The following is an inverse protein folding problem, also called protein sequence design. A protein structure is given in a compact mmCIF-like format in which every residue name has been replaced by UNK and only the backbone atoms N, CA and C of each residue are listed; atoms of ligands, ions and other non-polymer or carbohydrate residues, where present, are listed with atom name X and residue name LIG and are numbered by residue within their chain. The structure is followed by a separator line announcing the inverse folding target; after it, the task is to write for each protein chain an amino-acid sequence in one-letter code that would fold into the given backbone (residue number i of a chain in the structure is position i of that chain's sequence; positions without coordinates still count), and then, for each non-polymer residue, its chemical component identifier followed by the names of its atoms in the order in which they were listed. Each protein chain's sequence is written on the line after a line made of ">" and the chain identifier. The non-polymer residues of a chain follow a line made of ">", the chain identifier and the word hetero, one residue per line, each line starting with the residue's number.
data_IF_896100979869
#
_entry.id   IF_896100979869
#
_cell.length_a   1.000
_cell.length_b   1.000
_cell.length_c   1.000
_cell.angle_alpha   90.00
_cell.angle_beta   90.00
_cell.angle_gamma   90.00
#
_symmetry.space_group_name_H-M   'P 1'
#
loop_
_entity.id
_entity.type
_entity.pdbx_description
1 polymer ?
#
# COMPACT_ATOMS: atom_id res chain seq x y z
N UNK A 1 -31.29 -0.98 -60.64
CA UNK A 1 -29.63 -1.28 -60.31
C UNK A 1 -29.82 -2.51 -60.24
N UNK A 2 -28.51 -2.82 -60.70
CA UNK A 2 -27.55 -3.93 -61.20
C UNK A 2 -27.28 -4.71 -60.11
N UNK A 3 -27.72 -6.33 -60.00
CA UNK A 3 -27.01 -7.03 -59.22
C UNK A 3 -25.56 -6.55 -58.80
N UNK A 4 -24.74 -6.22 -59.77
CA UNK A 4 -23.38 -5.79 -59.15
C UNK A 4 -23.50 -4.91 -58.49
N UNK A 5 -24.16 -3.62 -58.64
CA UNK A 5 -24.32 -2.47 -57.94
C UNK A 5 -24.59 -2.42 -56.12
N UNK A 6 -25.52 -3.74 -56.20
CA UNK A 6 -26.37 -4.04 -54.80
C UNK A 6 -24.89 -4.69 -54.05
N UNK A 7 -24.35 -5.68 -54.55
CA UNK A 7 -23.13 -6.16 -54.09
C UNK A 7 -22.26 -5.41 -53.65
N UNK A 8 -21.70 -4.40 -54.46
CA UNK A 8 -20.81 -3.36 -54.16
C UNK A 8 -21.21 -1.94 -52.81
N UNK A 9 -22.13 -2.16 -52.91
CA UNK A 9 -22.95 -1.33 -51.57
C UNK A 9 -23.01 -2.21 -50.14
N UNK A 10 -23.38 -3.07 -50.48
CA UNK A 10 -23.25 -4.31 -49.87
C UNK A 10 -21.44 -4.59 -49.02
N UNK A 11 -20.73 -4.66 -49.71
CA UNK A 11 -19.46 -4.92 -49.61
C UNK A 11 -19.09 -3.44 -48.67
N UNK A 12 -19.65 -2.39 -49.32
CA UNK A 12 -19.15 -1.26 -48.60
C UNK A 12 -19.63 -0.83 -47.50
N UNK A 13 -20.87 -1.17 -47.21
CA UNK A 13 -21.55 -0.64 -45.79
C UNK A 13 -21.21 -2.25 -45.01
N UNK A 14 -20.61 -3.26 -45.33
CA UNK A 14 -20.55 -4.11 -44.45
C UNK A 14 -18.55 -3.67 -44.01
N UNK A 15 -18.05 -3.15 -44.79
CA UNK A 15 -16.98 -2.64 -44.57
C UNK A 15 -16.59 -1.80 -43.17
N UNK A 16 -17.47 -0.73 -43.41
CA UNK A 16 -18.08 0.19 -42.58
C UNK A 16 -18.39 -0.19 -40.79
N UNK A 17 -19.39 -1.05 -40.99
CA UNK A 17 -19.68 -2.04 -39.91
C UNK A 17 -18.57 -2.52 -39.24
N UNK A 18 -17.14 -2.81 -39.62
CA UNK A 18 -16.53 -3.74 -39.56
C UNK A 18 -16.01 -3.04 -39.10
N UNK A 19 -15.68 -1.55 -39.57
CA UNK A 19 -14.63 -0.27 -38.33
C UNK A 19 -15.08 -0.34 -37.25
N UNK A 20 -16.73 0.09 -37.45
CA UNK A 20 -17.57 0.60 -36.70
C UNK A 20 -17.28 -0.42 -35.34
N UNK A 21 -17.14 -1.38 -35.42
CA UNK A 21 -17.27 -2.42 -34.71
C UNK A 21 -15.83 -2.89 -33.84
N UNK A 22 -14.98 -2.44 -35.06
CA UNK A 22 -13.64 -2.97 -34.11
C UNK A 22 -13.44 -1.36 -33.11
N UNK A 23 -13.60 -0.09 -33.76
CA UNK A 23 -13.61 0.91 -32.79
C UNK A 23 -13.97 0.69 -31.78
N UNK A 24 -15.73 0.55 -31.03
CA UNK A 24 -16.80 -0.33 -30.61
C UNK A 24 -15.46 -1.26 -29.34
N UNK A 25 -14.81 -1.67 -29.90
CA UNK A 25 -14.25 -3.15 -29.45
C UNK A 25 -13.56 -2.39 -28.60
N UNK A 26 -12.35 -1.34 -29.01
CA UNK A 26 -11.22 -0.73 -28.63
C UNK A 26 -11.65 0.17 -27.67
N UNK A 27 -13.01 0.86 -27.73
CA UNK A 27 -13.09 1.45 -26.68
C UNK A 27 -13.75 1.08 -25.54
N UNK A 28 -14.23 0.14 -25.56
CA UNK A 28 -14.71 -1.45 -25.05
C UNK A 28 -13.77 -1.95 -23.91
N UNK A 29 -12.42 -2.52 -24.17
CA UNK A 29 -11.24 -2.57 -23.63
C UNK A 29 -10.39 -1.49 -22.95
N UNK A 30 -10.32 -0.23 -23.58
CA UNK A 30 -9.64 0.92 -22.83
C UNK A 30 -10.62 1.41 -21.21
N UNK A 31 -12.28 1.40 -21.67
CA UNK A 31 -13.38 1.28 -19.74
C UNK A 31 -12.71 0.20 -19.42
N UNK A 32 -12.80 -0.76 -19.93
CA UNK A 32 -12.97 -1.93 -18.99
C UNK A 32 -11.25 -1.90 -18.51
N UNK A 33 -9.96 -1.55 -19.04
CA UNK A 33 -8.57 -1.33 -18.31
C UNK A 33 -8.72 -0.68 -17.22
N UNK A 34 -9.29 0.92 -17.85
CA UNK A 34 -9.42 1.81 -16.50
C UNK A 34 -10.03 1.57 -15.42
N UNK A 35 -11.30 0.61 -15.38
CA UNK A 35 -12.59 -0.16 -14.22
C UNK A 35 -11.10 -0.38 -13.73
N UNK A 36 -10.79 -1.29 -14.43
CA UNK A 36 -9.79 -2.85 -13.85
C UNK A 36 -8.46 -1.95 -12.42
N UNK A 37 -8.20 -1.02 -13.01
CA UNK A 37 -6.85 -0.11 -12.61
C UNK A 37 -8.00 0.62 -11.29
N UNK A 38 -8.73 1.10 -11.63
CA UNK A 38 -9.46 1.86 -10.52
C UNK A 38 -9.98 1.14 -9.28
N UNK A 39 -10.14 -0.05 -9.70
CA UNK A 39 -9.99 -0.83 -8.50
C UNK A 39 -9.57 -1.56 -7.60
N UNK A 40 -8.21 -1.93 -8.47
CA UNK A 40 -7.31 -2.05 -7.96
C UNK A 40 -6.60 -1.48 -6.50
N UNK A 41 -6.26 -0.31 -7.39
CA UNK A 41 -6.09 0.97 -6.38
C UNK A 41 -7.01 1.24 -5.01
N UNK A 42 -8.28 0.82 -5.26
CA UNK A 42 -9.36 1.02 -4.32
C UNK A 42 -9.26 0.30 -3.29
N UNK A 43 -8.69 -1.23 -3.86
CA UNK A 43 -8.76 -2.51 -3.11
C UNK A 43 -7.20 -2.35 -1.92
N UNK A 44 -6.18 -1.51 -2.83
CA UNK A 44 -5.36 -1.29 -1.74
C UNK A 44 -5.18 0.27 -0.86
N UNK A 45 -5.93 1.53 -1.10
CA UNK A 45 -6.13 2.07 -0.01
C UNK A 45 -6.97 1.35 0.96
N UNK A 46 -8.18 0.60 0.62
CA UNK A 46 -9.01 -0.56 2.01
C UNK A 46 -8.35 -1.16 2.18
N UNK A 47 -7.53 -1.52 1.92
CA UNK A 47 -6.52 -2.47 2.94
C UNK A 47 -5.70 -1.82 3.78
N UNK A 48 -4.60 -0.35 3.56
CA UNK A 48 -3.75 0.28 3.86
C UNK A 48 -4.68 1.32 4.82
N UNK A 49 -6.38 1.64 5.45
CA UNK A 49 -7.32 2.64 5.85
C UNK A 49 -7.70 1.37 6.69
N UNK A 50 -7.94 0.32 6.53
CA UNK A 50 -8.24 -0.93 7.43
C UNK A 50 -6.93 -0.88 8.56
N UNK A 51 -5.73 -1.15 8.23
CA UNK A 51 -4.61 -1.27 8.87
C UNK A 51 -4.12 -0.03 9.99
N UNK A 52 -4.48 0.91 9.27
CA UNK A 52 -4.90 2.23 10.15
C UNK A 52 -5.57 2.46 11.04
N UNK A 53 -6.78 1.78 10.97
CA UNK A 53 -8.01 1.84 11.34
C UNK A 53 -7.84 0.87 12.94
N UNK A 54 -7.30 -0.37 12.79
CA UNK A 54 -6.79 -1.09 13.34
C UNK A 54 -5.62 -0.54 14.19
N UNK A 55 -4.66 -0.19 13.63
CA UNK A 55 -3.83 0.65 14.94
C UNK A 55 -4.29 1.92 15.33
N UNK A 56 -5.14 2.33 15.24
CA UNK A 56 -5.85 3.84 15.92
C UNK A 56 -6.93 3.10 17.38
N UNK A 57 -6.90 1.85 16.92
CA UNK A 57 -7.65 1.54 17.79
C UNK A 57 -7.61 -0.07 18.91
N UNK A 58 -6.31 -0.31 18.57
CA UNK A 58 -5.70 -1.13 19.28
C UNK A 58 -3.83 -0.47 19.55
N UNK A 59 -4.46 -0.37 20.55
CA UNK A 59 -3.21 0.28 21.36
C UNK A 59 -2.08 -0.52 22.11
N UNK A 60 -2.56 -1.71 22.27
CA UNK A 60 -1.31 -2.47 22.39
C UNK A 60 -0.75 -3.21 21.00
N UNK A 61 -1.36 -2.87 20.14
CA UNK A 61 -0.74 -3.36 18.93
C UNK A 61 0.24 -1.91 18.53
N UNK A 62 -0.42 -0.84 18.78
CA UNK A 62 0.72 0.29 18.17
C UNK A 62 1.75 0.14 19.09
N UNK A 63 1.70 0.12 20.81
CA UNK A 63 3.13 0.16 21.41
C UNK A 63 3.38 -0.96 21.19
N UNK A 64 3.11 -1.97 20.27
CA UNK A 64 4.26 -3.35 20.13
C UNK A 64 4.80 -2.66 19.32
N UNK A 65 4.35 -2.18 17.96
CA UNK A 65 5.12 -1.93 16.21
C UNK A 65 5.67 -0.43 16.81
N UNK A 66 5.35 0.52 17.93
CA UNK A 66 6.59 1.49 18.32
C UNK A 66 7.94 0.75 18.83
N UNK A 67 7.85 -0.25 19.82
CA UNK A 67 8.85 -0.73 20.73
C UNK A 67 9.75 -1.61 19.67
N UNK A 68 9.35 -2.32 19.16
CA UNK A 68 9.38 -3.50 17.86
C UNK A 68 10.59 -2.75 16.90
N UNK A 69 9.76 -1.44 16.32
CA UNK A 69 10.54 -0.52 15.72
C UNK A 69 11.98 -0.16 16.22
N UNK A 70 11.95 0.38 17.46
CA UNK A 70 12.83 0.87 18.25
C UNK A 70 13.57 -0.26 18.30
N UNK A 71 13.83 -1.14 19.22
CA UNK A 71 14.35 -2.60 19.23
C UNK A 71 13.71 -3.65 19.36
N UNK A 72 13.88 -4.24 17.97
CA UNK A 72 13.26 -5.74 18.30
C UNK A 72 13.36 -6.61 18.58
N UNK A 73 15.02 -7.14 19.15
CA UNK A 73 15.78 -7.63 20.47
C UNK A 73 15.17 -7.42 21.68
N UNK A 74 14.31 -6.40 21.85
CA UNK A 74 13.86 -6.21 23.47
C UNK A 74 12.44 -6.71 23.27
N UNK A 75 11.40 -7.29 22.38
CA UNK A 75 10.68 -8.12 22.04
C UNK A 75 10.76 -9.21 22.94
N UNK A 76 9.63 -9.73 23.37
CA UNK A 76 9.33 -11.25 23.99
C UNK A 76 9.30 -12.19 22.96
N UNK A 77 9.25 -13.21 22.99
CA UNK A 77 9.07 -14.40 21.71
C UNK A 77 7.42 -14.40 21.10
N UNK A 78 6.18 -13.75 21.81
CA UNK A 78 5.41 -14.04 21.27
C UNK A 78 5.04 -12.16 20.54
N UNK A 79 5.51 -11.32 20.70
CA UNK A 79 5.69 -10.30 20.36
C UNK A 79 6.73 -10.11 19.29
N UNK A 80 7.40 -10.91 19.29
CA UNK A 80 8.43 -11.13 18.40
C UNK A 80 7.75 -11.47 16.98
N UNK A 81 6.71 -12.96 17.41
CA UNK A 81 6.49 -13.14 16.15
C UNK A 81 5.15 -12.02 15.60
N UNK A 82 4.38 -11.62 16.85
CA UNK A 82 3.45 -10.34 15.97
C UNK A 82 3.93 -9.39 15.37
N UNK A 83 5.11 -8.68 15.80
CA UNK A 83 5.54 -7.82 15.17
C UNK A 83 5.95 -8.15 13.25
N UNK A 84 6.79 -9.40 13.46
CA UNK A 84 7.03 -9.81 12.41
C UNK A 84 6.12 -10.53 10.97
N UNK A 85 4.33 -10.81 12.36
CA UNK A 85 3.64 -11.00 10.82
C UNK A 85 3.26 -10.05 10.48
N UNK A 86 3.28 -8.65 10.99
CA UNK A 86 3.01 -7.34 11.29
C UNK A 86 3.65 -6.79 10.10
N UNK A 87 4.93 -7.31 10.25
CA UNK A 87 6.19 -6.35 8.81
C UNK A 87 5.74 -7.28 7.55
N UNK A 88 5.47 -8.39 7.88
CA UNK A 88 4.91 -9.15 6.81
C UNK A 88 4.10 -9.05 5.87
N UNK A 89 2.94 -9.25 7.12
CA UNK A 89 1.63 -8.72 5.67
C UNK A 89 1.71 -6.85 5.29
N UNK A 90 2.24 -5.96 5.98
CA UNK A 90 3.14 -4.97 5.30
C UNK A 90 3.73 -5.09 3.62
N UNK A 91 4.68 -6.25 3.69
CA UNK A 91 5.45 -6.42 2.78
C UNK A 91 4.67 -7.29 1.64
N UNK A 92 3.78 -7.69 2.09
CA UNK A 92 3.17 -8.68 1.19
C UNK A 92 2.04 -7.66 0.26
N UNK A 93 1.98 -6.68 0.89
CA UNK A 93 0.65 -5.51 0.21
C UNK A 93 1.39 -5.17 -0.73
N UNK A 94 2.96 -4.34 -0.09
CA UNK A 94 3.77 -3.40 -1.21
C UNK A 94 4.52 -4.34 -2.30
N UNK A 95 4.52 -5.71 -2.28
CA UNK A 95 5.06 -6.85 -2.65
C UNK A 95 3.65 -6.35 -4.33
N UNK A 96 2.74 -6.56 -3.72
CA UNK A 96 1.59 -6.72 -4.35
C UNK A 96 1.33 -5.64 -5.39
N UNK A 97 1.58 -4.70 -5.01
CA UNK A 97 1.18 -3.25 -5.37
C UNK A 97 2.69 -3.24 -6.50
N UNK A 98 4.03 -3.85 -6.25
CA UNK A 98 4.72 -4.15 -6.90
C UNK A 98 4.71 -4.72 -8.10
N UNK A 99 4.12 -5.40 -8.07
CA UNK A 99 3.57 -6.33 -9.32
C UNK A 99 2.95 -5.72 -9.86
N UNK A 100 1.76 -5.10 -9.66
CA UNK A 100 1.04 -4.22 -10.23
C UNK A 100 1.01 -3.23 -11.31
N UNK A 101 2.08 -2.90 -10.39
CA UNK A 101 3.31 -1.10 -10.91
C UNK A 101 3.54 -1.77 -12.10
N UNK A 102 4.59 -3.34 -12.15
CA UNK A 102 5.43 -3.57 -13.49
C UNK A 102 4.32 -3.84 -14.84
N UNK A 103 3.20 -4.46 -14.20
CA UNK A 103 2.09 -4.59 -15.44
C UNK A 103 1.70 -3.56 -15.57
N UNK A 104 1.66 -2.33 -15.26
CA UNK A 104 0.86 -1.28 -16.00
C UNK A 104 -0.42 -0.84 -15.21
N UNK A 105 -1.01 -2.01 -14.40
CA UNK A 105 -1.97 -1.46 -13.66
C UNK A 105 -2.31 -0.37 -12.78
N UNK A 106 -1.05 0.08 -11.76
CA UNK A 106 -0.90 0.85 -11.09
C UNK A 106 -0.37 2.27 -11.32
N UNK A 107 -1.01 3.16 -10.95
CA UNK A 107 -0.23 4.62 -12.07
C UNK A 107 1.62 5.13 -11.57
N UNK A 108 2.45 5.35 -12.16
CA UNK A 108 4.09 6.20 -11.48
C UNK A 108 3.43 6.88 -10.13
N UNK A 109 2.31 7.92 -9.93
CA UNK A 109 1.97 9.21 -9.17
C UNK A 109 1.86 8.00 -7.96
N UNK A 110 1.04 6.94 -8.25
CA UNK A 110 0.93 5.68 -6.90
C UNK A 110 1.62 5.11 -6.10
N UNK A 111 2.51 4.73 -7.26
CA UNK A 111 3.21 3.75 -6.84
C UNK A 111 4.43 4.88 -6.48
N UNK A 112 4.94 5.92 -6.68
CA UNK A 112 5.64 6.80 -5.59
C UNK A 112 5.21 7.21 -4.59
N UNK A 113 4.42 6.98 -4.40
CA UNK A 113 3.88 7.44 -2.88
C UNK A 113 3.60 6.06 -2.19
N UNK A 114 3.83 4.65 -2.77
CA UNK A 114 3.91 3.93 -1.99
C UNK A 114 5.34 3.39 -1.57
N UNK A 115 5.88 3.74 -2.46
CA UNK A 115 7.73 3.22 -2.29
C UNK A 115 8.42 4.39 -0.80
N UNK A 116 7.48 5.44 -1.19
CA UNK A 116 7.86 7.09 0.04
C UNK A 116 7.40 5.93 1.24
N UNK A 117 5.95 5.03 1.61
CA UNK A 117 5.65 4.82 2.60
C UNK A 117 7.30 3.73 2.85
N UNK A 118 7.36 2.84 1.86
CA UNK A 118 8.09 1.68 1.84
C UNK A 118 9.57 1.97 2.72
N UNK A 119 10.01 3.36 2.00
CA UNK A 119 11.09 3.89 2.54
C UNK A 119 11.15 4.10 3.80
N UNK A 120 9.94 4.66 4.52
CA UNK A 120 9.54 5.23 5.77
C UNK A 120 9.57 4.21 6.93
N UNK A 121 9.26 2.91 6.01
CA UNK A 121 8.48 1.99 7.31
C UNK A 121 10.53 0.86 7.46
N UNK A 122 10.95 1.30 6.27
CA UNK A 122 12.13 0.34 6.51
C UNK A 122 13.50 1.33 6.52
N UNK A 123 13.16 2.46 7.06
CA UNK A 123 14.28 3.34 7.77
C UNK A 123 14.02 2.94 9.05
N UNK A 124 12.92 2.51 9.71
CA UNK A 124 12.73 2.05 11.23
C UNK A 124 13.92 0.55 11.65
N UNK A 125 14.98 0.78 12.58
CA UNK A 125 15.74 -0.44 12.44
C UNK A 125 15.32 -2.13 12.79
N UNK A 126 14.10 -1.87 13.73
CA UNK A 126 13.61 -3.06 13.75
C UNK A 126 12.80 -3.46 12.58
N UNK A 127 12.33 -2.83 11.66
CA UNK A 127 11.53 -3.44 10.60
C UNK A 127 12.65 -4.09 9.19
N UNK A 128 13.90 -3.05 9.51
CA UNK A 128 14.95 -4.17 8.54
C UNK A 128 14.93 -5.32 9.52
N UNK A 129 15.61 -5.66 10.67
CA UNK A 129 15.69 -6.96 11.42
C UNK A 129 14.46 -8.06 11.18
N UNK A 130 13.17 -7.56 10.97
CA UNK A 130 12.00 -7.96 10.65
C UNK A 130 12.05 -8.48 9.13
N UNK A 131 12.11 -7.85 8.14
CA UNK A 131 12.64 -7.93 6.76
C UNK A 131 13.53 -8.92 6.78
N UNK A 132 14.99 -8.82 7.33
CA UNK A 132 15.81 -10.03 6.97
C UNK A 132 15.80 -11.54 7.55
N UNK A 133 14.64 -10.97 8.44
CA UNK A 133 13.93 -12.65 9.01
C UNK A 133 12.81 -13.02 7.67
N UNK A 134 12.02 -12.33 6.74
CA UNK A 134 11.40 -12.45 6.20
C UNK A 134 11.15 -12.70 4.67
N UNK A 135 12.00 -12.04 4.20
CA UNK A 135 12.56 -11.78 3.25
C UNK A 135 12.43 -13.20 1.91
N UNK A 136 12.54 -14.56 3.18
CA UNK A 136 12.57 -15.49 2.07
C UNK A 136 11.00 -15.84 1.63
N UNK A 137 10.04 -15.16 1.71
CA UNK A 137 8.65 -15.42 2.14
C UNK A 137 8.36 -14.50 0.87
N UNK A 138 8.94 -13.50 0.34
CA UNK A 138 8.56 -12.37 -0.97
C UNK A 138 9.41 -13.05 -2.54
N UNK A 139 9.24 -12.60 -3.36
CA UNK A 139 9.35 -12.71 -4.92
C UNK A 139 10.72 -12.84 -4.87
N UNK A 140 11.46 -13.16 -5.78
CA UNK A 140 13.40 -13.21 -5.97
C UNK A 140 13.21 -11.60 -6.18
N UNK A 141 12.39 -10.98 -7.47
CA UNK A 141 12.30 -9.86 -7.93
C UNK A 141 12.25 -8.92 -6.85
N UNK A 142 11.06 -8.84 -6.17
CA UNK A 142 10.67 -7.96 -5.06
C UNK A 142 11.43 -7.92 -3.96
N UNK A 143 12.44 -8.89 -3.35
CA UNK A 143 14.03 -8.72 -2.74
C UNK A 143 14.66 -8.41 -3.36
N UNK A 144 15.19 -8.54 -4.36
CA UNK A 144 16.18 -7.68 -4.97
C UNK A 144 16.02 -5.99 -4.86
N UNK A 145 14.74 -5.79 -5.44
CA UNK A 145 14.08 -4.14 -5.23
C UNK A 145 14.38 -3.80 -4.02
N UNK A 146 14.21 -4.01 -2.90
CA UNK A 146 13.60 -3.98 -1.85
C UNK A 146 15.35 -4.34 -1.04
N UNK A 147 16.41 -5.02 -1.18
CA UNK A 147 17.86 -5.21 -0.65
C UNK A 147 18.24 -3.89 -1.11
N UNK A 148 18.56 -3.87 -2.74
CA UNK A 148 19.17 -2.45 -3.24
C UNK A 148 18.77 -1.46 -2.74
N UNK A 149 17.21 -0.83 -2.49
CA UNK A 149 16.92 0.30 -1.87
C UNK A 149 17.80 0.27 -0.29
N UNK A 150 17.40 -0.74 0.57
CA UNK A 150 17.75 -0.97 2.01
C UNK A 150 19.48 -0.17 2.06
N UNK A 151 20.50 -0.99 0.52
CA UNK A 151 21.81 -0.78 0.89
C UNK A 151 22.24 0.17 0.83
N UNK A 152 21.43 1.21 -0.10
CA UNK A 152 21.30 2.85 -0.35
C UNK A 152 21.04 3.69 0.59
N UNK A 153 19.86 3.38 1.82
CA UNK A 153 19.29 4.33 2.73
C UNK A 153 20.25 4.02 4.14
N UNK A 154 20.21 5.57 4.56
CA UNK A 154 21.04 5.50 5.76
C UNK A 154 20.12 5.02 6.67
N UNK A 155 20.70 3.95 7.75
CA UNK A 155 20.38 3.39 8.85
C UNK A 155 20.26 4.70 9.50
N UNK A 156 18.77 4.33 9.92
CA UNK A 156 18.29 5.25 11.27
C UNK A 156 17.31 6.44 11.13
N UNK A 157 15.79 6.65 11.05
CA UNK A 157 15.13 7.16 11.69
C UNK A 157 14.47 6.58 13.26
N UNK A 158 15.26 6.60 14.51
CA UNK A 158 14.78 6.25 15.43
C UNK A 158 13.10 6.80 15.60
N UNK A 159 12.23 6.02 15.75
CA UNK A 159 10.92 6.27 16.37
C UNK A 159 10.96 7.04 17.74
N UNK A 160 11.93 7.93 18.19
CA UNK A 160 11.93 8.39 19.49
C UNK A 160 11.02 9.75 19.22
N UNK A 161 9.89 9.37 19.85
CA UNK A 161 9.25 10.31 19.95
C UNK A 161 9.96 11.84 20.61
N UNK A 162 10.20 12.77 20.35
CA UNK A 162 10.89 13.99 20.79
C UNK A 162 10.33 13.83 21.74
N UNK A 163 11.26 13.95 23.12
CA UNK A 163 10.49 13.79 24.32
C UNK A 163 10.31 15.21 24.81
N UNK A 164 9.31 15.88 24.42
CA UNK A 164 8.25 17.18 24.97
C UNK A 164 7.82 16.53 26.09
N UNK A 165 7.95 17.68 27.01
CA UNK A 165 7.68 17.56 28.44
C UNK A 165 6.12 17.11 28.56
N UNK A 166 6.06 16.22 29.02
CA UNK A 166 4.24 15.72 28.74
C UNK A 166 3.58 16.91 29.97
N UNK A 167 2.13 17.50 29.05
CA UNK A 167 1.71 18.55 29.85
C UNK A 167 1.11 18.03 31.24
N UNK A 168 1.89 18.18 32.50
CA UNK A 168 1.51 18.55 33.70
C UNK A 168 0.14 18.08 33.71
N UNK A 169 -0.51 16.92 34.14
CA UNK A 169 -2.13 16.47 34.58
C UNK A 169 -2.47 17.77 35.48
N UNK A 170 -3.29 18.31 34.50
CA UNK A 170 -4.05 19.45 35.33
C UNK A 170 -5.02 18.80 35.82
N UNK A 171 -4.43 19.17 37.12
CA UNK A 171 -6.06 18.38 39.05
C UNK A 171 -7.12 19.11 38.90
N UNK A 172 -8.14 18.79 38.54
CA UNK A 172 -9.53 19.03 38.03
C UNK A 172 -10.08 20.23 39.58
N UNK A 173 -10.11 21.29 39.39
CA UNK A 173 -10.27 22.47 40.22
C UNK A 173 -11.29 22.06 40.96
N UNK A 174 -11.11 21.42 42.40
CA UNK A 174 -11.60 21.37 43.51
C UNK A 174 -13.19 22.53 43.53
N UNK A 175 -14.37 22.61 42.82
CA UNK A 175 -15.35 23.32 43.22
C UNK A 175 -15.69 23.38 44.42
N UNK A 176 -15.70 24.74 45.15
CA UNK A 176 -15.96 25.23 46.63
C UNK A 176 -16.96 25.18 46.74
N UNK A 177 -17.79 24.56 47.81
CA UNK A 177 -19.15 24.18 48.01
C UNK A 177 -19.46 25.61 49.00
N UNK A 178 -20.23 26.36 47.97
CA UNK A 178 -20.62 27.38 49.00
C UNK A 178 -22.24 27.30 49.61
N UNK A 179 -21.97 26.88 51.22
CA UNK A 179 -23.25 26.97 51.90
C UNK A 179 -23.97 27.72 51.67
N UNK A 180 -25.50 27.81 51.31
CA UNK A 180 -26.49 27.98 52.70
C UNK A 180 -27.95 27.38 51.93
#
# INVERSE_FOLDING_TARGET
>A
MTLQELAQIGGAVGGIGVIASFIYVAIQIRNNTRAVRAAAFQQYAASVTSKMDELARNGELCSLILRGGDDFESLDRVEKARFRFDTLGFMQRVENAYMQHNIGTIRESDWASLQSMLETVLSVPGRRTAWNLMKSHMSAEFRTYVDEWVAKAPAALTMASPSGPHPAKVKPKRKARRGR
#
